data_IF_934835429720
#
_entry.id   IF_934835429720
#
_cell.length_a   1.000
_cell.length_b   1.000
_cell.length_c   1.000
_cell.angle_alpha   90.00
_cell.angle_beta   90.00
_cell.angle_gamma   90.00
#
_symmetry.space_group_name_H-M   'P 1'
#
loop_
_entity.id
_entity.type
_entity.pdbx_description
1 polymer ?
#
# COMPACT_ATOMS: atom_id res chain seq x y z
N UNK A 1 7.20 36.89 0.08
CA UNK A 1 6.04 36.85 0.23
C UNK A 1 5.53 37.20 -1.76
N UNK A 2 5.11 35.97 -1.92
CA UNK A 2 4.30 35.93 -3.42
C UNK A 2 3.30 35.98 -3.42
N UNK A 3 2.83 37.24 -4.85
CA UNK A 3 1.39 38.30 -4.58
C UNK A 3 0.71 36.99 -5.85
N UNK A 4 -1.04 36.43 -4.85
CA UNK A 4 -1.93 35.46 -5.82
C UNK A 4 -2.29 36.13 -6.72
N UNK A 5 -2.36 37.09 -7.05
CA UNK A 5 -2.95 38.24 -8.16
C UNK A 5 -3.07 39.56 -7.67
N UNK A 6 -3.52 40.69 -9.02
CA UNK A 6 -3.67 41.77 -9.51
C UNK A 6 -4.97 42.59 -8.50
N UNK A 7 -4.52 43.54 -7.74
CA UNK A 7 -5.59 43.84 -7.34
C UNK A 7 -7.08 43.89 -7.93
N UNK A 8 -7.91 43.10 -6.89
CA UNK A 8 -9.32 42.91 -7.32
C UNK A 8 -10.64 44.71 -6.86
N UNK A 9 -11.22 44.71 -7.79
CA UNK A 9 -11.84 45.93 -7.98
C UNK A 9 -13.27 45.31 -7.12
N UNK A 10 -13.44 45.76 -5.84
CA UNK A 10 -14.41 45.24 -4.83
C UNK A 10 -15.44 46.35 -4.57
N UNK A 11 -15.82 47.01 -5.64
CA UNK A 11 -16.71 48.29 -5.52
C UNK A 11 -18.12 47.70 -5.67
N UNK A 12 -19.44 48.02 -4.76
CA UNK A 12 -20.53 47.44 -4.81
C UNK A 12 -20.91 45.85 -4.20
N UNK A 13 -19.42 45.07 -3.99
CA UNK A 13 -19.84 43.84 -3.40
C UNK A 13 -20.17 43.54 -2.26
N UNK A 14 -20.78 42.72 -1.74
CA UNK A 14 -21.46 42.72 0.06
C UNK A 14 -20.38 41.13 -0.02
N UNK A 15 -20.23 40.42 -0.77
CA UNK A 15 -19.38 39.21 -0.73
C UNK A 15 -18.19 39.19 -1.77
N UNK A 16 -16.95 38.62 -1.11
CA UNK A 16 -15.68 38.82 -1.89
C UNK A 16 -15.25 37.54 -1.53
N UNK A 17 -15.04 36.71 -2.65
CA UNK A 17 -14.55 35.13 -2.43
C UNK A 17 -13.22 34.79 -3.30
N UNK A 18 -12.31 34.89 -2.50
CA UNK A 18 -10.84 34.95 -3.37
C UNK A 18 -10.38 33.12 -3.22
N UNK A 19 -10.61 32.78 -4.70
CA UNK A 19 -10.11 31.48 -4.19
C UNK A 19 -8.57 31.51 -5.35
N UNK A 20 -7.34 30.12 -4.76
CA UNK A 20 -6.28 30.44 -5.27
C UNK A 20 -6.78 29.67 -6.56
N UNK A 21 -5.60 30.32 -7.49
CA UNK A 21 -5.75 29.21 -8.82
C UNK A 21 -5.48 27.61 -8.73
N UNK A 22 -4.40 27.19 -7.35
CA UNK A 22 -3.77 26.43 -6.93
C UNK A 22 -3.82 25.94 -5.69
N UNK A 23 -3.96 24.87 -4.54
CA UNK A 23 -3.64 25.06 -3.15
C UNK A 23 -1.72 24.90 -3.04
N UNK A 24 -2.04 26.76 -2.29
CA UNK A 24 -0.55 26.71 -1.38
C UNK A 24 -0.59 26.24 -0.30
N UNK A 25 0.71 26.14 0.33
CA UNK A 25 0.91 25.44 1.95
C UNK A 25 1.90 27.03 2.17
N UNK A 26 1.07 27.49 3.06
CA UNK A 26 1.68 28.90 3.98
C UNK A 26 1.51 28.66 4.61
N UNK A 27 2.84 29.36 5.29
CA UNK A 27 2.65 29.82 7.24
C UNK A 27 2.13 31.46 7.51
N UNK A 28 1.89 32.06 6.75
CA UNK A 28 0.37 33.30 6.66
C UNK A 28 0.24 33.50 5.57
N UNK A 29 -1.38 34.25 5.49
CA UNK A 29 -1.70 34.92 4.24
C UNK A 29 -1.57 36.21 5.02
N UNK A 30 -1.21 36.78 3.50
CA UNK A 30 -1.47 38.76 4.14
C UNK A 30 -2.03 39.35 3.21
N UNK A 31 -3.26 40.06 3.19
CA UNK A 31 -4.28 40.55 2.69
C UNK A 31 -3.86 42.03 2.66
N UNK A 32 -3.69 42.44 1.88
CA UNK A 32 -3.83 43.62 1.44
C UNK A 32 -5.06 44.62 1.52
N UNK A 33 -5.53 45.28 1.81
CA UNK A 33 -7.26 45.97 1.45
C UNK A 33 -6.60 47.73 1.24
N UNK A 34 -7.23 47.78 0.46
CA UNK A 34 -6.74 49.62 -0.05
C UNK A 34 -8.09 50.13 0.09
N UNK A 35 -8.52 51.21 0.54
CA UNK A 35 -9.13 52.27 0.86
C UNK A 35 -9.97 52.92 -0.78
N UNK A 36 -11.04 53.00 -1.09
CA UNK A 36 -11.71 54.05 -1.89
C UNK A 36 -10.99 55.22 -1.70
N UNK A 37 -10.79 56.15 -2.37
CA UNK A 37 -10.45 57.63 -2.06
C UNK A 37 -11.59 58.46 -1.29
N UNK A 38 -12.69 58.17 -2.02
CA UNK A 38 -14.03 58.92 -1.65
C UNK A 38 -14.61 57.99 0.15
N UNK A 39 -14.23 57.09 0.61
CA UNK A 39 -14.60 56.49 1.77
C UNK A 39 -13.73 56.96 2.81
N UNK A 40 -14.58 56.90 3.70
CA UNK A 40 -13.58 57.22 5.11
C UNK A 40 -13.23 55.94 5.93
N UNK A 41 -14.11 54.72 5.71
CA UNK A 41 -13.80 53.06 5.99
C UNK A 41 -13.77 52.36 5.17
N UNK A 42 -13.01 51.37 5.28
CA UNK A 42 -12.73 50.21 4.76
C UNK A 42 -14.21 49.18 4.04
N UNK A 43 -15.22 49.53 4.53
CA UNK A 43 -16.41 48.94 4.97
C UNK A 43 -16.29 47.00 4.97
N UNK A 44 -15.28 46.77 5.65
CA UNK A 44 -15.24 45.76 6.01
C UNK A 44 -15.63 44.56 6.63
N UNK A 45 -16.66 43.64 7.73
CA UNK A 45 -17.44 43.35 8.39
C UNK A 45 -16.05 42.04 8.97
N UNK A 46 -16.46 41.17 7.62
CA UNK A 46 -15.33 39.96 8.23
C UNK A 46 -14.23 39.01 7.28
N UNK A 47 -13.72 38.80 7.68
CA UNK A 47 -12.52 38.26 7.09
C UNK A 47 -12.13 36.91 7.21
N UNK A 48 -12.22 35.52 6.09
CA UNK A 48 -12.50 34.40 6.47
C UNK A 48 -11.48 33.82 5.54
N UNK A 49 -10.41 33.05 6.71
CA UNK A 49 -9.36 31.89 5.39
C UNK A 49 -10.25 30.70 5.80
N UNK A 50 -10.42 30.29 4.36
CA UNK A 50 -10.47 28.44 4.15
C UNK A 50 -9.69 28.07 3.52
N UNK A 51 -9.02 26.76 4.45
CA UNK A 51 -8.27 26.17 4.34
C UNK A 51 -8.21 25.36 5.35
N UNK A 52 -7.02 24.41 5.29
CA UNK A 52 -6.71 23.10 6.37
C UNK A 52 -5.59 23.61 7.00
N UNK A 53 -5.75 23.04 8.45
CA UNK A 53 -4.36 23.79 9.05
C UNK A 53 -3.47 22.47 9.08
N UNK A 54 -2.29 22.63 7.98
CA UNK A 54 -1.27 21.18 8.81
C UNK A 54 -1.12 21.03 9.89
N UNK A 55 -1.58 21.80 10.40
CA UNK A 55 -0.84 21.38 12.29
C UNK A 55 -2.11 22.04 12.59
N UNK A 56 -2.84 21.77 13.52
CA UNK A 56 -3.88 22.38 14.58
C UNK A 56 -5.43 21.77 14.41
N UNK A 57 -5.56 20.93 13.71
CA UNK A 57 -7.00 20.36 14.32
C UNK A 57 -7.55 20.13 15.81
N UNK A 58 -8.01 20.89 16.26
CA UNK A 58 -8.51 20.46 17.65
C UNK A 58 -8.91 19.07 17.98
N UNK A 59 -9.43 18.55 17.35
CA UNK A 59 -10.57 16.74 17.18
C UNK A 59 -9.16 16.62 17.23
N UNK A 60 -7.70 16.70 16.86
CA UNK A 60 -6.78 15.61 17.63
C UNK A 60 -6.45 15.94 18.80
N UNK A 61 -6.49 17.00 19.25
CA UNK A 61 -5.40 16.95 20.70
C UNK A 61 -6.99 16.41 21.86
N UNK A 62 -8.42 16.69 21.74
CA UNK A 62 -9.69 16.19 22.47
C UNK A 62 -9.38 14.63 22.53
N UNK A 63 -8.73 14.13 21.18
CA UNK A 63 -9.24 12.33 21.83
C UNK A 63 -7.75 11.48 21.82
N UNK A 64 -6.64 12.61 21.63
CA UNK A 64 -5.26 11.60 22.22
C UNK A 64 -4.59 12.60 22.86
N UNK A 65 -4.38 12.31 24.62
CA UNK A 65 -3.34 13.08 25.53
C UNK A 65 -1.50 12.43 25.05
N UNK A 66 -1.54 11.73 23.93
CA UNK A 66 -0.22 11.34 23.39
C UNK A 66 0.39 12.13 22.71
N UNK A 67 -0.09 13.01 21.62
CA UNK A 67 0.18 13.98 20.65
C UNK A 67 1.27 15.00 20.77
N UNK A 68 2.48 14.63 20.64
CA UNK A 68 3.59 15.85 20.77
C UNK A 68 2.81 17.15 20.16
N UNK A 69 3.43 18.04 21.64
CA UNK A 69 3.53 19.45 21.03
C UNK A 69 4.14 20.07 19.90
N UNK A 70 2.99 20.90 19.69
CA UNK A 70 3.08 21.24 17.79
C UNK A 70 4.57 21.87 17.41
N UNK A 71 5.27 22.05 18.27
CA UNK A 71 6.91 22.59 18.20
C UNK A 71 7.17 21.25 17.86
N UNK A 72 7.24 20.04 18.46
CA UNK A 72 7.74 19.27 18.66
C UNK A 72 7.50 18.28 17.16
N UNK A 73 6.36 18.42 16.70
CA UNK A 73 5.96 17.85 15.38
C UNK A 73 6.56 18.55 14.12
N UNK A 74 6.71 19.73 13.81
CA UNK A 74 7.16 20.57 12.81
C UNK A 74 8.76 20.62 12.83
N UNK A 75 9.59 19.71 13.83
CA UNK A 75 10.55 19.24 13.88
C UNK A 75 10.46 18.01 13.99
N UNK A 76 9.90 16.98 13.82
CA UNK A 76 9.67 15.66 13.73
C UNK A 76 9.23 14.91 11.90
N UNK A 77 9.74 13.89 11.57
CA UNK A 77 9.18 13.43 10.26
C UNK A 77 7.74 13.70 10.38
N UNK A 78 6.98 12.95 11.23
CA UNK A 78 5.75 12.74 11.31
C UNK A 78 5.22 14.12 10.77
N UNK A 79 5.29 14.93 11.08
CA UNK A 79 5.11 16.23 10.64
C UNK A 79 4.73 16.58 9.33
N UNK A 80 6.05 16.52 8.80
CA UNK A 80 6.06 16.45 7.21
C UNK A 80 5.73 15.44 6.60
N UNK A 81 5.25 14.32 6.87
CA UNK A 81 4.52 13.00 6.46
C UNK A 81 2.72 13.31 6.77
N UNK A 82 2.38 13.97 7.34
CA UNK A 82 0.45 15.05 7.42
C UNK A 82 1.01 15.73 6.26
N UNK A 83 2.13 16.97 6.43
CA UNK A 83 2.09 17.53 5.00
C UNK A 83 2.27 16.94 3.89
N UNK A 84 2.55 16.16 3.49
CA UNK A 84 3.00 14.88 2.00
C UNK A 84 1.14 14.45 2.14
N UNK A 85 0.96 14.02 3.18
CA UNK A 85 -0.07 13.06 2.96
C UNK A 85 -1.79 14.31 2.72
N UNK A 86 -1.29 14.96 3.31
CA UNK A 86 -2.30 16.43 2.85
C UNK A 86 -2.44 16.81 1.20
N UNK A 87 -1.14 17.12 1.24
CA UNK A 87 -1.03 17.51 -0.77
C UNK A 87 -1.12 16.46 -1.73
N UNK A 88 -1.06 15.47 -1.03
CA UNK A 88 -1.60 14.40 -2.02
C UNK A 88 -2.98 13.83 -2.00
N UNK A 89 -3.73 14.35 -0.96
CA UNK A 89 -5.03 13.87 -0.56
C UNK A 89 -6.14 14.55 -0.91
N UNK A 90 -5.54 16.17 -1.34
CA UNK A 90 -6.15 17.02 -1.51
C UNK A 90 -6.53 17.59 -3.01
N UNK A 91 -5.72 17.71 -3.73
CA UNK A 91 -5.58 17.70 -5.41
C UNK A 91 -6.87 16.39 -6.19
N UNK A 92 -7.07 17.03 -7.08
CA UNK A 92 -7.59 15.69 -7.74
C UNK A 92 -6.98 14.64 -8.27
N UNK A 93 -7.34 13.63 -8.59
CA UNK A 93 -6.17 12.93 -9.09
C UNK A 93 -5.57 12.76 -10.24
N UNK A 94 -6.20 13.78 -11.37
CA UNK A 94 -5.36 14.42 -12.57
C UNK A 94 -5.16 15.28 -12.82
N UNK A 95 -4.91 16.04 -11.57
CA UNK A 95 -3.73 17.37 -11.30
C UNK A 95 -2.54 17.30 -11.33
N UNK A 96 -2.13 18.52 -12.03
CA UNK A 96 -0.54 18.39 -12.71
C UNK A 96 0.52 18.70 -11.56
N UNK A 97 0.04 19.40 -10.68
CA UNK A 97 0.08 19.30 -9.17
C UNK A 97 0.74 18.54 -8.42
N UNK A 98 -0.24 16.86 -8.30
CA UNK A 98 0.22 15.90 -8.00
C UNK A 98 0.76 15.03 -8.57
N UNK A 99 1.08 15.21 -9.94
CA UNK A 99 2.25 14.76 -10.86
C UNK A 99 3.90 15.31 -10.36
N UNK A 100 3.54 16.89 -10.64
CA UNK A 100 4.74 17.25 -10.26
C UNK A 100 5.10 16.98 -8.85
N UNK A 101 4.88 16.48 -7.74
CA UNK A 101 5.16 16.19 -6.44
C UNK A 101 5.21 14.99 -6.31
N UNK A 102 4.93 14.46 -6.97
CA UNK A 102 5.06 12.75 -7.10
C UNK A 102 6.44 12.47 -8.11
N UNK A 103 6.80 12.91 -8.66
CA UNK A 103 7.89 13.38 -9.73
C UNK A 103 9.19 13.98 -8.60
N UNK A 104 8.86 15.01 -8.12
CA UNK A 104 9.94 15.42 -6.90
C UNK A 104 9.79 14.93 -6.03
N UNK A 105 9.52 13.96 -5.41
CA UNK A 105 9.68 12.61 -4.58
C UNK A 105 10.05 11.69 -5.30
N UNK A 106 9.85 11.18 -6.35
CA UNK A 106 10.83 10.18 -7.13
C UNK A 106 11.92 10.36 -7.43
N UNK A 107 12.54 12.18 -7.16
CA UNK A 107 13.90 12.36 -7.82
C UNK A 107 14.17 12.46 -6.12
N UNK A 108 14.23 12.40 -5.00
CA UNK A 108 14.05 12.76 -3.66
C UNK A 108 15.19 11.07 -3.37
N UNK A 109 16.64 11.04 -3.03
CA UNK A 109 17.20 10.13 -3.30
C UNK A 109 16.28 9.61 -1.41
N UNK A 110 16.35 8.06 -1.34
CA UNK A 110 16.08 7.65 -0.19
C UNK A 110 14.47 8.09 0.59
N UNK A 111 13.74 8.86 -0.41
CA UNK A 111 12.68 9.00 0.36
C UNK A 111 11.58 7.58 0.66
N UNK A 112 11.74 6.94 -0.49
CA UNK A 112 10.91 5.85 -0.52
C UNK A 112 11.02 5.00 0.41
N UNK A 113 12.40 4.48 0.82
CA UNK A 113 12.92 3.76 1.67
C UNK A 113 12.72 4.57 3.36
N UNK A 114 13.03 5.26 3.79
CA UNK A 114 12.58 6.21 4.54
C UNK A 114 11.33 5.77 5.19
N UNK A 115 10.65 6.06 4.12
CA UNK A 115 9.08 6.15 4.35
C UNK A 115 8.24 4.81 4.86
N UNK A 116 9.16 3.63 3.57
CA UNK A 116 8.66 2.17 3.93
C UNK A 116 9.45 1.96 5.55
N UNK A 117 10.84 1.80 5.62
CA UNK A 117 10.84 2.03 6.97
C UNK A 117 10.57 2.50 7.81
N UNK A 118 9.86 3.69 8.47
CA UNK A 118 8.97 4.03 9.55
C UNK A 118 7.64 2.96 9.53
N UNK A 119 7.32 2.23 8.08
CA UNK A 119 5.97 1.49 8.52
C UNK A 119 6.49 0.32 9.46
N UNK A 120 7.70 -0.29 8.66
CA UNK A 120 8.38 -1.60 8.79
C UNK A 120 9.10 -1.55 10.42
N UNK A 121 9.18 -0.33 11.18
CA UNK A 121 9.71 -0.55 12.44
C UNK A 121 9.09 -1.24 13.57
N UNK A 122 9.09 -1.68 14.31
CA UNK A 122 8.62 -2.23 15.30
C UNK A 122 7.71 -1.27 16.35
N UNK A 123 8.35 -0.21 16.69
CA UNK A 123 8.04 0.83 17.81
C UNK A 123 7.32 1.80 16.36
N UNK A 124 5.96 1.58 15.79
CA UNK A 124 5.47 2.06 14.45
C UNK A 124 4.93 3.57 14.85
N UNK A 125 4.97 4.44 14.26
CA UNK A 125 4.01 5.64 14.41
C UNK A 125 2.69 5.49 14.88
N UNK A 126 2.55 6.78 16.34
CA UNK A 126 1.30 6.48 16.56
C UNK A 126 -0.09 6.21 15.37
N UNK A 127 -0.90 5.42 15.71
CA UNK A 127 -1.44 4.80 14.71
C UNK A 127 -2.62 5.86 13.75
N UNK A 128 -2.77 6.80 14.18
CA UNK A 128 -3.16 8.02 13.51
C UNK A 128 -2.47 8.46 12.39
N UNK A 129 -1.44 8.00 12.04
CA UNK A 129 -0.48 8.35 11.19
C UNK A 129 -0.06 7.71 10.07
N UNK A 130 -0.29 6.12 10.46
CA UNK A 130 -0.01 5.12 9.71
C UNK A 130 -0.78 5.10 8.46
N UNK A 131 -2.59 5.54 8.71
CA UNK A 131 -2.95 5.78 7.17
C UNK A 131 -2.60 6.26 6.20
N UNK A 132 -2.02 7.56 6.97
CA UNK A 132 -1.21 9.01 5.95
C UNK A 132 -0.23 8.60 5.22
N UNK A 133 0.64 7.76 6.05
CA UNK A 133 1.84 6.93 5.67
C UNK A 133 1.82 5.76 4.58
N UNK A 134 0.37 4.74 4.64
CA UNK A 134 0.11 3.96 3.88
C UNK A 134 -0.31 4.51 2.69
N UNK A 135 -1.10 5.79 2.39
CA UNK A 135 -1.28 6.57 1.54
C UNK A 135 -0.58 7.27 1.01
N UNK A 136 0.41 7.73 1.16
CA UNK A 136 1.06 8.37 0.87
C UNK A 136 2.57 6.95 0.12
N UNK A 137 3.07 6.23 0.66
CA UNK A 137 3.62 4.92 -0.09
C UNK A 137 3.07 4.49 -1.49
N UNK A 138 1.60 4.06 -1.09
CA UNK A 138 0.62 4.03 -2.30
C UNK A 138 0.54 4.45 -3.58
N UNK A 139 0.43 5.87 -3.10
CA UNK A 139 0.85 6.86 -4.34
C UNK A 139 1.96 7.10 -5.20
N UNK A 140 2.84 7.25 -4.20
CA UNK A 140 4.39 6.77 -4.79
C UNK A 140 4.84 6.20 -5.69
N UNK A 141 4.12 4.29 -4.93
CA UNK A 141 4.53 3.12 -5.85
C UNK A 141 3.86 2.83 -7.02
N UNK A 142 2.52 3.79 -7.03
CA UNK A 142 1.14 4.01 -8.43
C UNK A 142 1.78 4.52 -9.35
N UNK A 143 2.47 5.72 -8.80
CA UNK A 143 3.15 6.96 -10.23
C UNK A 143 3.68 6.07 -10.69
N UNK A 144 5.08 5.73 -10.49
CA UNK A 144 5.66 5.45 -11.59
C UNK A 144 6.11 2.95 -11.51
N UNK A 145 6.61 2.48 -12.77
CA UNK A 145 7.02 1.61 -12.45
C UNK A 145 8.27 1.13 -11.57
N UNK A 146 8.89 1.73 -11.44
CA UNK A 146 10.37 1.78 -10.66
C UNK A 146 9.98 2.00 -9.54
N UNK A 147 9.21 2.96 -8.56
CA UNK A 147 8.47 2.98 -7.71
C UNK A 147 8.08 2.48 -6.64
N UNK A 148 7.05 1.96 -8.13
CA UNK A 148 6.06 0.36 -7.31
C UNK A 148 7.25 -0.81 -6.97
N UNK A 149 8.00 -0.76 -8.06
CA UNK A 149 8.86 -2.01 -7.97
C UNK A 149 9.49 -2.39 -6.51
N UNK A 150 10.18 -0.72 -6.36
CA UNK A 150 11.34 -0.99 -5.16
C UNK A 150 10.12 -0.62 -4.07
N UNK A 151 8.99 -0.08 -3.94
CA UNK A 151 8.37 -0.19 -2.53
C UNK A 151 8.36 -1.43 -2.36
N UNK A 152 7.54 -2.52 -3.13
CA UNK A 152 7.26 -3.84 -3.27
C UNK A 152 8.68 -4.87 -2.35
N UNK A 153 9.88 -4.50 -3.32
CA UNK A 153 11.07 -5.38 -2.92
C UNK A 153 11.30 -4.85 -1.43
N UNK A 154 11.13 -3.70 -0.94
CA UNK A 154 11.79 -3.38 0.22
C UNK A 154 10.67 -3.59 1.20
N UNK A 155 9.36 -3.97 0.76
CA UNK A 155 8.31 -4.47 2.15
C UNK A 155 7.84 -6.02 2.24
N UNK A 156 8.38 -6.38 1.34
CA UNK A 156 8.42 -8.11 0.99
C UNK A 156 10.16 -8.44 1.60
N UNK A 157 10.82 -7.77 1.29
CA UNK A 157 12.35 -8.27 1.83
C UNK A 157 12.54 -7.63 3.61
N UNK A 158 12.30 -6.22 3.53
CA UNK A 158 12.70 -5.83 4.98
C UNK A 158 11.82 -6.29 6.22
N UNK A 159 10.03 -6.13 5.43
CA UNK A 159 9.10 -6.58 6.19
C UNK A 159 8.89 -7.85 6.62
N UNK A 160 9.32 -8.90 5.94
CA UNK A 160 9.40 -10.20 6.05
C UNK A 160 10.28 -10.75 7.13
N UNK A 161 11.84 -10.34 7.52
CA UNK A 161 12.84 -9.73 8.42
C UNK A 161 12.72 -9.23 9.56
N UNK A 162 11.59 -8.22 9.79
CA UNK A 162 11.45 -7.85 10.54
C UNK A 162 10.87 -8.18 11.68
N UNK A 163 9.45 -8.64 11.02
CA UNK A 163 8.47 -9.72 11.32
C UNK A 163 9.08 -11.21 11.93
N UNK A 164 9.57 -11.61 11.08
CA UNK A 164 10.33 -12.80 11.80
C UNK A 164 11.26 -12.71 13.15
N UNK A 165 11.40 -11.65 13.62
CA UNK A 165 12.75 -11.59 14.70
C UNK A 165 11.90 -12.11 16.28
N UNK A 166 10.19 -12.55 16.22
CA UNK A 166 9.91 -12.94 17.27
C UNK A 166 10.46 -13.00 18.89
N UNK A 167 11.56 -11.64 18.79
CA UNK A 167 12.20 -11.50 20.25
C UNK A 167 11.35 -9.62 20.59
N UNK A 168 9.94 -9.44 20.01
CA UNK A 168 9.10 -8.57 20.98
C UNK A 168 7.81 -9.33 21.49
N UNK A 169 7.43 -8.98 22.46
CA UNK A 169 6.09 -9.66 23.09
C UNK A 169 5.34 -8.95 21.69
N UNK A 170 3.98 -9.53 21.26
CA UNK A 170 3.66 -8.68 20.29
C UNK A 170 2.38 -8.16 21.04
N UNK A 171 2.80 -6.75 20.80
CA UNK A 171 1.95 -5.84 21.67
C UNK A 171 0.46 -5.68 20.49
N UNK A 172 -0.41 -5.25 20.99
CA UNK A 172 -1.45 -4.88 20.06
C UNK A 172 -1.19 -4.18 19.02
N UNK A 173 -0.54 -3.26 19.12
CA UNK A 173 0.18 -1.88 18.25
C UNK A 173 1.53 -2.45 16.85
N UNK A 174 2.17 -3.85 17.33
CA UNK A 174 2.99 -4.53 16.20
C UNK A 174 1.90 -5.88 15.09
N UNK A 175 0.57 -6.05 15.68
CA UNK A 175 -0.33 -6.63 14.80
C UNK A 175 -0.73 -5.47 13.38
N UNK A 176 -1.38 -4.08 13.87
CA UNK A 176 -1.74 -3.19 13.36
C UNK A 176 -0.50 -2.93 12.66
N UNK A 177 1.07 -2.76 12.43
CA UNK A 177 1.49 -2.44 11.80
C UNK A 177 1.43 -3.06 10.47
N UNK A 178 1.64 -4.80 10.88
CA UNK A 178 1.30 -5.65 10.08
C UNK A 178 0.29 -5.98 8.91
N UNK A 179 -0.32 -5.41 9.45
CA UNK A 179 -1.74 -5.64 9.25
C UNK A 179 -1.62 -4.06 7.91
N UNK A 180 -1.44 -2.90 8.35
CA UNK A 180 -1.21 -2.02 7.73
C UNK A 180 -0.06 -2.38 6.16
N UNK A 181 1.16 -3.00 6.31
CA UNK A 181 2.17 -3.38 5.06
C UNK A 181 1.69 -4.55 4.62
N UNK A 182 0.75 -5.00 5.08
CA UNK A 182 0.02 -6.59 4.16
C UNK A 182 -1.25 -5.70 3.10
N UNK A 183 -1.76 -4.54 4.03
CA UNK A 183 -2.78 -3.85 2.95
C UNK A 183 -1.97 -3.44 1.87
N UNK A 184 -1.18 -2.31 1.99
CA UNK A 184 -0.31 -2.21 1.22
C UNK A 184 0.07 -2.67 0.12
N UNK A 185 1.16 -4.13 0.65
CA UNK A 185 1.04 -5.21 -0.68
C UNK A 185 0.19 -5.50 -1.41
N UNK A 186 -1.19 -6.02 -0.89
CA UNK A 186 -2.76 -6.01 -1.14
C UNK A 186 -2.96 -4.94 -2.31
N UNK A 187 -2.70 -3.40 -1.77
CA UNK A 187 -3.07 -2.39 -2.89
C UNK A 187 -2.21 -2.22 -3.62
N UNK A 188 -0.87 -2.69 -3.53
CA UNK A 188 -0.15 -2.14 -4.94
C UNK A 188 -0.36 -3.56 -6.35
N UNK A 189 -0.34 -4.30 -5.40
CA UNK A 189 -0.64 -5.63 -6.46
C UNK A 189 -2.18 -5.63 -7.13
N UNK A 190 -3.24 -5.35 -6.81
CA UNK A 190 -4.56 -5.26 -7.06
C UNK A 190 -4.58 -4.02 -7.89
N UNK A 191 -4.52 -2.70 -7.64
CA UNK A 191 -4.88 -1.70 -8.21
C UNK A 191 -3.99 -1.91 -9.84
N UNK A 192 -5.26 -1.81 -10.88
CA UNK A 192 -5.07 -2.05 -12.25
C UNK A 192 -4.48 -0.82 -13.02
N UNK A 193 -3.21 -0.77 -13.27
CA UNK A 193 -2.64 0.14 -13.91
C UNK A 193 -1.51 -0.82 -15.49
N UNK A 194 -0.90 0.30 -16.21
CA UNK A 194 0.26 -0.81 -16.67
C UNK A 194 1.39 -1.20 -15.97
N UNK A 195 1.12 -1.49 -14.99
CA UNK A 195 2.73 -2.02 -14.09
C UNK A 195 2.31 -3.09 -13.19
N UNK A 196 0.22 -3.44 -13.08
CA UNK A 196 -0.27 -4.52 -12.57
C UNK A 196 0.84 -6.20 -12.40
N UNK A 197 1.33 -6.27 -13.97
CA UNK A 197 1.73 -7.50 -14.51
C UNK A 197 3.04 -7.76 -13.89
N UNK A 198 3.65 -6.61 -13.34
CA UNK A 198 5.42 -6.27 -13.49
C UNK A 198 5.09 -6.58 -12.04
N UNK A 199 4.36 -5.45 -10.97
CA UNK A 199 4.06 -5.72 -9.37
C UNK A 199 3.66 -7.41 -9.42
N UNK A 200 2.98 -8.43 -9.90
CA UNK A 200 2.41 -9.26 -9.62
C UNK A 200 3.71 -10.76 -9.92
N UNK A 201 4.23 -10.40 -10.91
CA UNK A 201 5.67 -11.09 -11.24
C UNK A 201 6.26 -11.01 -10.36
N UNK A 202 7.11 -10.04 -9.45
CA UNK A 202 7.80 -9.59 -8.20
C UNK A 202 7.10 -10.06 -6.89
N UNK A 203 5.95 -10.11 -6.62
CA UNK A 203 4.98 -10.81 -5.68
C UNK A 203 5.70 -12.13 -6.01
N UNK A 204 5.45 -12.88 -7.15
CA UNK A 204 5.47 -14.44 -7.20
C UNK A 204 7.00 -14.83 -6.81
N UNK A 205 7.59 -14.52 -7.83
CA UNK A 205 9.33 -14.47 -7.50
C UNK A 205 9.34 -14.12 -6.04
N UNK A 206 9.03 -13.40 -5.63
CA UNK A 206 9.18 -13.12 -4.04
C UNK A 206 8.93 -14.64 -3.24
N UNK A 207 7.58 -14.77 -3.81
CA UNK A 207 7.37 -16.26 -2.95
C UNK A 207 7.50 -17.76 -3.46
N UNK A 208 8.04 -17.46 -4.76
CA UNK A 208 8.69 -18.71 -5.59
C UNK A 208 10.26 -18.80 -4.46
N UNK A 209 11.19 -18.03 -4.40
CA UNK A 209 12.59 -17.60 -3.86
C UNK A 209 12.38 -18.16 -2.24
N UNK A 210 11.43 -17.58 -1.60
CA UNK A 210 11.22 -17.80 -0.20
C UNK A 210 10.98 -19.33 0.07
N UNK A 211 9.82 -19.85 -0.85
CA UNK A 211 9.97 -21.17 -0.66
C UNK A 211 10.82 -22.01 -0.91
N UNK A 212 11.59 -21.81 -1.99
CA UNK A 212 13.30 -22.72 -2.25
C UNK A 212 14.09 -22.48 -1.30
N UNK A 213 14.16 -21.16 -0.40
CA UNK A 213 15.32 -20.70 0.81
C UNK A 213 14.70 -22.19 2.00
N UNK A 214 12.90 -21.69 2.55
CA UNK A 214 12.73 -22.68 3.34
C UNK A 214 13.04 -24.34 2.90
N UNK A 215 12.95 -24.23 1.70
CA UNK A 215 13.45 -25.94 1.58
C UNK A 215 14.59 -26.45 1.73
N UNK A 216 15.87 -25.58 1.39
CA UNK A 216 16.75 -26.06 1.78
C UNK A 216 17.54 -26.17 2.99
N UNK A 217 16.24 -25.86 4.25
CA UNK A 217 16.79 -25.79 5.65
C UNK A 217 18.17 -24.66 5.73
N UNK A 218 18.31 -23.72 4.32
CA UNK A 218 19.50 -22.43 4.75
C UNK A 218 18.54 -21.70 5.70
N UNK A 219 19.23 -21.55 7.31
CA UNK A 219 19.28 -21.30 8.57
C UNK A 219 17.73 -19.73 8.45
N UNK A 220 17.26 -19.31 7.67
CA UNK A 220 15.53 -18.35 8.02
C UNK A 220 14.88 -19.32 8.35
N UNK A 221 14.11 -18.24 9.23
CA UNK A 221 12.87 -18.42 9.80
C UNK A 221 11.95 -18.05 8.54
N UNK A 222 10.96 -18.83 8.51
CA UNK A 222 9.69 -18.63 7.78
C UNK A 222 9.03 -17.25 8.01
N UNK A 223 8.79 -16.24 6.87
CA UNK A 223 8.06 -14.80 6.93
C UNK A 223 6.40 -15.43 7.89
N UNK A 224 6.30 -13.86 8.12
CA UNK A 224 4.70 -14.11 9.05
C UNK A 224 4.23 -14.63 7.79
N UNK A 225 3.32 -15.42 8.28
CA UNK A 225 1.91 -15.96 7.28
C UNK A 225 1.56 -15.19 7.13
N UNK A 226 0.98 -14.06 7.06
CA UNK A 226 -0.05 -12.48 6.96
C UNK A 226 0.51 -12.37 5.50
N UNK A 227 1.60 -12.51 5.23
CA UNK A 227 2.43 -12.20 4.19
C UNK A 227 1.97 -13.28 2.73
N UNK A 228 2.24 -14.52 3.17
CA UNK A 228 1.82 -15.64 2.25
C UNK A 228 0.34 -15.58 2.39
N UNK A 229 -0.65 -15.43 3.09
CA UNK A 229 -2.06 -15.14 3.00
C UNK A 229 -2.37 -13.74 1.91
N UNK A 230 -2.06 -12.98 2.21
CA UNK A 230 -1.76 -11.60 1.21
C UNK A 230 -1.44 -12.02 -0.21
N UNK A 231 -0.52 -13.13 -0.49
CA UNK A 231 -0.16 -13.37 -1.89
C UNK A 231 -1.33 -14.16 -2.07
N UNK A 232 -2.36 -15.52 -1.65
CA UNK A 232 -3.44 -16.14 -1.83
C UNK A 232 -4.68 -15.04 -2.31
N UNK A 233 -4.85 -14.22 -1.29
CA UNK A 233 -6.04 -13.13 -1.39
C UNK A 233 -5.61 -12.62 -2.91
N UNK A 234 -4.33 -11.88 -3.21
CA UNK A 234 -4.17 -10.96 -4.28
C UNK A 234 -4.22 -12.00 -5.34
N UNK A 235 -4.07 -13.05 -5.68
CA UNK A 235 -4.04 -13.90 -6.90
C UNK A 235 -5.69 -14.24 -6.83
N UNK A 236 -6.33 -14.59 -5.64
CA UNK A 236 -8.11 -15.05 -5.91
C UNK A 236 -8.72 -13.95 -6.37
N UNK A 237 -8.57 -12.64 -5.84
CA UNK A 237 -8.86 -11.07 -5.97
C UNK A 237 -8.98 -11.06 -7.41
N UNK A 238 -7.51 -10.73 -8.27
CA UNK A 238 -7.51 -10.82 -9.16
C UNK A 238 -8.32 -11.66 -10.30
N UNK A 239 -7.98 -13.00 -10.02
CA UNK A 239 -8.92 -14.00 -10.88
C UNK A 239 -10.10 -13.88 -11.03
N UNK A 240 -11.06 -13.21 -9.64
CA UNK A 240 -12.51 -13.08 -9.43
C UNK A 240 -13.00 -11.86 -10.32
N UNK A 241 -12.13 -11.08 -10.59
CA UNK A 241 -12.41 -9.73 -10.99
C UNK A 241 -12.00 -10.04 -12.94
N UNK A 242 -11.55 -11.21 -13.22
CA UNK A 242 -11.38 -11.61 -14.74
C UNK A 242 -10.34 -10.41 -15.40
N UNK A 243 -9.66 -10.11 -14.87
CA UNK A 243 -8.97 -8.64 -15.18
C UNK A 243 -7.69 -8.83 -16.44
N UNK A 244 -6.63 -9.91 -15.85
CA UNK A 244 -6.34 -10.36 -16.47
C UNK A 244 -6.01 -11.64 -17.32
N UNK A 245 -6.80 -12.07 -17.30
CA UNK A 245 -7.24 -13.17 -18.16
C UNK A 245 -6.09 -14.26 -18.68
N UNK A 246 -6.13 -14.89 -19.40
CA UNK A 246 -4.54 -15.70 -19.94
C UNK A 246 -3.18 -15.29 -19.29
N UNK A 247 -3.08 -13.88 -19.43
CA UNK A 247 -1.57 -13.61 -18.55
C UNK A 247 -1.31 -14.03 -17.14
N UNK A 248 -2.86 -13.73 -16.16
CA UNK A 248 -2.76 -14.31 -14.74
C UNK A 248 -2.19 -15.94 -15.10
N UNK A 249 -2.72 -16.88 -15.88
CA UNK A 249 -2.42 -18.20 -15.85
C UNK A 249 -1.14 -18.11 -16.28
N UNK A 250 -0.26 -17.40 -17.03
CA UNK A 250 1.51 -17.88 -17.36
C UNK A 250 2.15 -17.43 -16.11
N UNK A 251 1.65 -16.52 -15.27
CA UNK A 251 2.46 -16.52 -14.04
C UNK A 251 2.60 -17.35 -12.87
N UNK A 252 1.26 -18.50 -12.86
CA UNK A 252 1.50 -19.53 -12.37
C UNK A 252 2.14 -21.00 -12.73
N UNK A 253 3.16 -20.99 -12.48
CA UNK A 253 4.16 -21.69 -13.28
C UNK A 253 4.02 -22.94 -12.21
N UNK A 254 4.34 -24.32 -13.20
CA UNK A 254 4.22 -25.38 -12.55
C UNK A 254 5.67 -25.38 -11.12
N UNK A 255 6.27 -24.65 -11.62
CA UNK A 255 7.64 -24.90 -10.80
C UNK A 255 7.53 -23.99 -9.21
N UNK A 256 6.39 -22.99 -9.50
CA UNK A 256 6.06 -22.08 -8.90
C UNK A 256 4.89 -23.20 -7.47
N UNK A 257 3.83 -23.44 -8.31
CA UNK A 257 2.92 -24.52 -7.82
C UNK A 257 4.08 -25.64 -6.95
N UNK A 258 4.69 -26.24 -7.18
CA UNK A 258 5.54 -27.38 -6.74
C UNK A 258 6.31 -26.98 -5.77
N UNK A 259 6.81 -26.08 -5.82
CA UNK A 259 7.37 -25.39 -4.76
C UNK A 259 6.95 -24.63 -3.47
N UNK A 260 5.53 -24.32 -3.71
CA UNK A 260 4.77 -23.87 -2.20
C UNK A 260 4.31 -25.69 -2.19
N UNK A 261 3.46 -26.31 -2.75
CA UNK A 261 3.80 -27.76 -2.30
C UNK A 261 4.73 -28.48 -1.31
N UNK A 262 5.67 -28.37 -2.31
CA UNK A 262 6.63 -29.35 -1.45
C UNK A 262 6.70 -28.55 0.07
N UNK A 263 6.81 -27.06 -0.05
CA UNK A 263 6.69 -26.47 1.33
C UNK A 263 5.56 -26.59 2.33
N UNK A 264 4.71 -27.11 1.84
CA UNK A 264 3.32 -27.15 2.56
C UNK A 264 3.95 -28.48 3.82
N UNK A 265 4.58 -29.65 3.12
CA UNK A 265 5.04 -30.74 3.60
C UNK A 265 6.16 -30.90 4.78
N UNK A 266 6.68 -29.72 4.61
CA UNK A 266 7.89 -29.56 6.07
C UNK A 266 7.40 -28.41 6.86
N UNK A 267 5.98 -28.14 6.55
CA UNK A 267 5.26 -27.07 7.78
C UNK A 267 4.47 -27.53 8.59
N UNK A 268 4.57 -27.30 10.30
CA UNK A 268 3.34 -27.91 11.26
C UNK A 268 1.75 -27.76 10.51
N UNK A 269 1.32 -28.82 10.44
CA UNK A 269 -0.04 -28.95 10.21
C UNK A 269 -1.15 -27.72 10.98
N UNK A 270 -0.76 -27.58 11.95
CA UNK A 270 -1.77 -26.77 13.14
C UNK A 270 -1.11 -25.16 12.72
N UNK A 271 0.12 -24.87 11.86
CA UNK A 271 0.61 -23.60 11.80
C UNK A 271 -0.19 -22.73 11.17
N UNK A 272 -0.34 -21.22 11.65
CA UNK A 272 -1.02 -20.51 10.48
C UNK A 272 -0.41 -20.21 9.24
N UNK A 273 1.33 -20.66 9.02
CA UNK A 273 2.10 -20.81 7.83
C UNK A 273 0.99 -22.00 7.17
N UNK A 274 0.93 -23.08 7.64
CA UNK A 274 0.35 -23.82 6.84
C UNK A 274 -0.95 -23.68 6.30
N UNK A 275 -1.63 -23.07 6.85
CA UNK A 275 -2.80 -22.29 6.60
C UNK A 275 -2.67 -21.51 4.86
N UNK A 276 -2.58 -20.41 5.40
CA UNK A 276 -1.60 -19.75 4.27
C UNK A 276 -1.40 -20.53 3.13
N UNK A 277 -0.14 -21.49 2.90
CA UNK A 277 0.05 -21.80 2.04
C UNK A 277 -1.28 -22.84 1.60
N UNK A 278 -1.87 -23.39 1.89
CA UNK A 278 -2.67 -23.76 1.40
C UNK A 278 -3.77 -23.16 0.24
N UNK A 279 -3.95 -21.76 1.34
CA UNK A 279 -4.50 -20.40 0.69
C UNK A 279 -4.10 -20.11 -1.05
N UNK A 280 -2.68 -20.32 -0.77
CA UNK A 280 -1.79 -19.98 -2.11
C UNK A 280 -2.33 -21.41 -3.28
N UNK A 281 -1.92 -22.47 -2.47
CA UNK A 281 -2.72 -23.48 -3.92
C UNK A 281 -4.05 -23.76 -3.58
N UNK A 282 -5.01 -23.13 -3.06
CA UNK A 282 -5.53 -22.77 -3.93
C UNK A 282 -5.70 -22.20 -4.39
N UNK A 283 -5.93 -20.68 -4.41
CA UNK A 283 -6.00 -19.77 -5.53
C UNK A 283 -5.13 -19.95 -6.59
N UNK A 284 -4.10 -20.48 -6.41
CA UNK A 284 -3.42 -21.01 -7.94
C UNK A 284 -4.16 -22.27 -8.98
N UNK A 285 -4.69 -23.26 -7.85
CA UNK A 285 -5.75 -24.06 -8.73
C UNK A 285 -6.79 -23.24 -9.07
N UNK A 286 -7.28 -22.45 -8.39
CA UNK A 286 -8.37 -21.43 -9.40
C UNK A 286 -8.19 -20.82 -10.61
N UNK A 287 -7.35 -20.63 -10.39
CA UNK A 287 -6.68 -19.42 -11.82
C UNK A 287 -6.07 -20.49 -12.86
N UNK A 288 -5.43 -21.90 -12.29
CA UNK A 288 -5.38 -23.05 -13.41
C UNK A 288 -6.17 -24.35 -12.49
N UNK A 289 -7.02 -24.69 -12.88
CA UNK A 289 -7.29 -26.05 -12.73
C UNK A 289 -6.74 -27.07 -12.97
N UNK A 290 -6.19 -27.38 -14.14
CA UNK A 290 -5.29 -28.58 -13.54
C UNK A 290 -4.01 -28.66 -13.01
N UNK A 291 -3.86 -27.98 -12.20
CA UNK A 291 -3.05 -27.99 -10.76
C UNK A 291 -3.65 -28.66 -9.92
N UNK A 292 -5.00 -28.49 -9.92
CA UNK A 292 -5.71 -29.41 -8.47
C UNK A 292 -5.50 -30.90 -8.83
N UNK A 293 -6.23 -31.17 -10.66
CA UNK A 293 -5.51 -32.89 -10.88
C UNK A 293 -4.19 -33.29 -10.92
N UNK A 294 -3.15 -32.05 -11.05
CA UNK A 294 -1.74 -32.37 -9.68
C UNK A 294 -1.79 -32.77 -8.71
N UNK A 295 -2.72 -31.86 -7.95
CA UNK A 295 -2.29 -31.99 -6.27
C UNK A 295 -3.00 -33.34 -5.76
N UNK A 296 -4.08 -33.44 -6.13
CA UNK A 296 -4.62 -35.27 -6.46
C UNK A 296 -3.97 -36.50 -6.47
N UNK A 297 -3.55 -36.51 -7.55
CA UNK A 297 -2.56 -37.53 -8.03
C UNK A 297 -1.14 -37.52 -7.15
N UNK A 298 -0.53 -36.08 -6.73
CA UNK A 298 0.78 -36.20 -5.21
C UNK A 298 -0.23 -36.28 -4.26
N UNK A 299 -1.39 -36.60 -3.97
CA UNK A 299 -1.75 -36.82 -2.80
C UNK A 299 -2.00 -38.06 -2.45
N UNK A 300 -2.22 -38.90 -4.13
CA UNK A 300 -2.78 -40.26 -4.14
C UNK A 300 -3.94 -40.95 -4.32
N UNK A 301 -4.71 -39.85 -4.16
CA UNK A 301 -6.28 -39.88 -4.23
C UNK A 301 -6.28 -40.18 -5.49
N UNK A 302 -5.84 -39.47 -6.72
CA UNK A 302 -6.36 -40.05 -8.09
C UNK A 302 -4.93 -41.09 -8.36
N UNK A 303 -5.53 -42.14 -8.52
CA UNK A 303 -4.66 -43.50 -8.98
C UNK A 303 -4.39 -43.07 -10.76
N UNK A 304 -3.19 -43.52 -10.87
CA UNK A 304 -3.27 -43.30 -13.12
C UNK A 304 -4.16 -44.77 -13.32
N UNK A 305 -4.95 -44.50 -14.13
CA UNK A 305 -6.13 -45.48 -14.64
C UNK A 305 -4.93 -46.51 -15.26
N UNK A 306 -4.60 -47.63 -14.84
CA UNK A 306 -3.45 -48.63 -15.20
C UNK A 306 -3.85 -48.76 -16.81
N UNK A 307 -3.26 -48.39 -17.47
CA UNK A 307 -2.69 -48.62 -19.22
C UNK A 307 -3.32 -50.07 -19.87
N UNK A 308 -3.55 -50.75 -18.98
CA UNK A 308 -4.43 -51.84 -19.51
C UNK A 308 -6.00 -52.21 -19.20
N UNK A 309 -6.76 -51.58 -19.51
CA UNK A 309 -7.96 -52.36 -19.88
C UNK A 309 -8.52 -52.25 -20.89
N UNK A 310 -8.11 -52.73 -21.89
CA UNK A 310 -8.93 -53.29 -22.99
C UNK A 310 -10.42 -53.37 -22.41
N UNK A 311 -11.35 -53.13 -22.98
CA UNK A 311 -12.47 -53.66 -23.48
C UNK A 311 -13.61 -54.16 -22.38
N UNK A 312 -14.51 -53.43 -21.57
CA UNK A 312 -15.34 -53.87 -20.97
C UNK A 312 -16.46 -53.05 -22.02
N UNK A 313 -16.77 -53.64 -22.51
CA UNK A 313 -18.22 -53.44 -23.40
C UNK A 313 -19.03 -54.46 -22.42
N UNK A 314 -20.29 -53.90 -21.83
CA UNK A 314 -21.07 -54.09 -21.17
C UNK A 314 -22.56 -53.45 -21.71
N UNK A 315 -23.04 -54.33 -22.64
CA UNK A 315 -24.56 -54.44 -22.99
C UNK A 315 -25.37 -55.41 -21.86
N UNK A 316 -26.15 -54.50 -21.28
CA UNK A 316 -27.32 -55.11 -20.63
C UNK A 316 -28.13 -54.33 -20.22
#
# INVERSE_FOLDING_TARGET
MVPVGPPLETAGLTFIRLNLPSPEVVTGVLLRLYRAKDSSSLGLTQIRVIGATSFGDTAFQMCNAAIPDETKLTKSSIGWLRVLNHVISVPRPDSPLLSSLLDSGAATPHLLESLASMLLLPAPPPALFTPGLKHVLLSLGLHSKPLGLALLEIILHNGAVTFMQGTLPLGKNTTASLEAVVELVYMLCTTQDACTMDRLTLLLTWLGTTAQSCLKEESHLPPASMYIHCASVVLWSLQEQNLLGSELQTLVSDELFLSVYRWTLQVKEDSALKTALDNVLCSMCYIRPCLFTTLLHRMGILVPAPLDSSSISDDR
#
